data_IF_178096837356
#
_entry.id   IF_178096837356
#
_cell.length_a   1.000
_cell.length_b   1.000
_cell.length_c   1.000
_cell.angle_alpha   90.00
_cell.angle_beta   90.00
_cell.angle_gamma   90.00
#
_symmetry.space_group_name_H-M   'P 1'
#
loop_
_entity.id
_entity.type
_entity.pdbx_description
1 polymer ?
#
# COMPACT_ATOMS: atom_id res chain seq x y z
N UNK A 1 -15.75 -29.02 12.31
CA UNK A 1 -16.31 -28.18 13.09
C UNK A 1 -15.22 -26.58 13.05
N UNK A 2 -15.16 -26.08 11.93
CA UNK A 2 -14.21 -24.84 11.49
C UNK A 2 -13.98 -23.98 12.98
N UNK A 3 -13.08 -23.43 13.41
CA UNK A 3 -13.34 -22.29 14.50
C UNK A 3 -13.53 -21.12 13.95
N UNK A 4 -15.15 -19.96 14.02
CA UNK A 4 -15.17 -19.27 13.34
C UNK A 4 -14.05 -18.00 13.33
N UNK A 5 -13.20 -17.42 14.34
CA UNK A 5 -12.01 -16.91 13.99
C UNK A 5 -11.65 -16.89 13.03
N UNK A 6 -10.93 -18.21 13.05
CA UNK A 6 -9.80 -18.83 11.80
C UNK A 6 -10.19 -18.51 10.41
N UNK A 7 -11.96 -18.67 10.39
CA UNK A 7 -12.59 -18.93 8.96
C UNK A 7 -12.70 -17.07 8.53
N UNK A 8 -13.06 -15.86 9.57
CA UNK A 8 -12.75 -14.88 9.99
C UNK A 8 -11.55 -13.99 8.95
N UNK A 9 -10.25 -14.76 9.87
CA UNK A 9 -9.22 -14.31 9.74
C UNK A 9 -8.81 -14.80 7.77
N UNK A 10 -8.92 -15.83 7.96
CA UNK A 10 -8.35 -16.59 6.24
C UNK A 10 -9.32 -15.48 4.87
N UNK A 11 -10.68 -14.95 5.68
CA UNK A 11 -11.41 -14.39 4.46
C UNK A 11 -10.86 -13.13 4.66
N UNK A 12 -10.50 -12.24 5.68
CA UNK A 12 -9.87 -11.27 5.72
C UNK A 12 -8.45 -11.14 4.84
N UNK A 13 -7.77 -12.02 5.06
CA UNK A 13 -6.31 -11.98 4.72
C UNK A 13 -6.46 -12.12 3.37
N UNK A 14 -7.66 -13.26 2.69
CA UNK A 14 -7.62 -13.23 1.45
C UNK A 14 -8.69 -12.05 0.54
N UNK A 15 -9.25 -11.54 1.12
CA UNK A 15 -10.24 -10.23 0.91
C UNK A 15 -8.73 -9.21 0.55
N UNK A 16 -7.80 -8.63 1.77
CA UNK A 16 -6.89 -7.47 1.69
C UNK A 16 -5.80 -8.09 0.49
N UNK A 17 -5.09 -9.54 0.29
CA UNK A 17 -4.45 -9.69 -0.65
C UNK A 17 -5.10 -9.57 -2.18
N UNK A 18 -6.38 -9.76 -2.48
CA UNK A 18 -7.13 -9.52 -3.37
C UNK A 18 -7.20 -7.83 -3.72
N UNK A 19 -7.37 -7.30 -3.13
CA UNK A 19 -7.25 -5.91 -3.17
C UNK A 19 -6.28 -5.21 -3.35
N UNK A 20 -4.94 -5.54 -2.57
CA UNK A 20 -3.88 -5.52 -2.75
C UNK A 20 -3.59 -5.76 -4.39
N UNK A 21 -3.48 -6.64 -4.82
CA UNK A 21 -3.33 -7.33 -6.56
C UNK A 21 -4.06 -6.30 -7.29
N UNK A 22 -5.22 -5.75 -6.68
CA UNK A 22 -5.66 -5.08 -7.60
C UNK A 22 -5.30 -3.60 -7.63
N UNK A 23 -4.58 -3.30 -6.64
CA UNK A 23 -4.35 -1.85 -6.52
C UNK A 23 -2.55 -1.68 -7.46
N UNK A 24 -2.11 -2.92 -7.16
CA UNK A 24 -0.83 -3.13 -7.45
C UNK A 24 -0.75 -3.48 -9.28
N UNK A 25 -1.72 -4.18 -9.89
CA UNK A 25 -2.25 -4.48 -11.48
C UNK A 25 -2.20 -2.65 -11.88
N UNK A 26 -2.83 -1.85 -11.20
CA UNK A 26 -3.23 -0.51 -11.57
C UNK A 26 -1.78 -0.14 -11.85
N UNK A 27 -0.50 -0.48 -10.98
CA UNK A 27 0.14 0.69 -10.40
C UNK A 27 1.24 0.22 -11.73
N UNK A 28 1.32 -0.69 -11.87
CA UNK A 28 1.86 -1.46 -13.17
C UNK A 28 3.01 -2.21 -12.65
N UNK A 29 2.37 -3.04 -11.32
CA UNK A 29 3.45 -3.29 -10.32
C UNK A 29 3.08 -4.82 -10.25
N UNK A 30 4.13 -5.60 -10.16
CA UNK A 30 3.27 -7.55 -9.58
C UNK A 30 3.50 -7.48 -8.28
N UNK A 31 2.82 -8.40 -7.88
CA UNK A 31 2.69 -8.71 -6.21
C UNK A 31 4.10 -9.22 -5.51
N UNK A 32 5.44 -9.23 -6.36
CA UNK A 32 6.46 -9.67 -5.64
C UNK A 32 6.79 -8.27 -5.18
N UNK A 33 6.18 -6.96 -5.29
CA UNK A 33 6.99 -6.12 -5.08
C UNK A 33 5.96 -5.35 -3.51
N UNK A 34 5.02 -6.41 -3.44
CA UNK A 34 4.12 -6.13 -2.07
C UNK A 34 4.49 -6.67 -1.18
N UNK A 35 4.53 -6.16 -0.10
CA UNK A 35 4.84 -6.93 1.54
C UNK A 35 3.28 -6.99 2.20
N UNK A 36 2.58 -7.25 2.27
CA UNK A 36 0.73 -8.11 3.14
C UNK A 36 1.30 -8.46 4.29
N UNK A 37 1.28 -7.41 5.42
CA UNK A 37 0.75 -8.00 6.85
C UNK A 37 -0.60 -8.18 7.45
N UNK A 38 -1.12 -9.35 7.48
CA UNK A 38 -2.51 -9.40 7.78
C UNK A 38 -2.59 -9.63 8.77
N UNK A 39 -1.76 -9.81 9.91
CA UNK A 39 -2.05 -9.58 11.21
C UNK A 39 -2.30 -7.81 11.80
N UNK A 40 -3.35 -8.11 12.82
CA UNK A 40 -4.39 -6.75 13.19
C UNK A 40 -3.02 -6.04 14.21
N UNK A 41 -3.03 -4.34 14.04
CA UNK A 41 -3.67 -3.64 12.98
C UNK A 41 -2.86 -4.07 10.95
N UNK A 42 -3.96 -4.40 10.40
CA UNK A 42 -3.00 -5.13 8.91
C UNK A 42 -1.96 -3.68 8.41
N UNK A 43 -0.96 -4.22 7.54
CA UNK A 43 -0.33 -3.31 6.67
C UNK A 43 0.19 -3.65 5.27
N UNK A 44 0.46 -2.86 4.45
CA UNK A 44 0.89 -3.35 2.89
C UNK A 44 1.30 -2.19 2.96
N UNK A 45 3.29 -2.42 1.97
CA UNK A 45 4.11 -2.28 1.47
C UNK A 45 3.78 -2.30 0.16
N UNK A 46 4.31 -1.22 -0.74
CA UNK A 46 4.12 -1.73 -1.80
C UNK A 46 5.02 -0.70 -2.71
N UNK A 47 6.44 -1.07 -3.15
CA UNK A 47 7.54 -0.65 -3.95
C UNK A 47 7.33 0.01 -5.18
N UNK A 48 7.54 1.52 -5.71
CA UNK A 48 6.72 1.82 -6.73
C UNK A 48 7.96 2.29 -7.56
N UNK A 49 8.46 1.78 -9.09
CA UNK A 49 9.34 2.24 -9.67
C UNK A 49 9.21 4.03 -10.03
N UNK A 50 8.37 4.75 -9.20
CA UNK A 50 7.83 5.97 -9.14
C UNK A 50 8.87 6.62 -9.12
N UNK A 51 9.48 7.57 -9.35
CA UNK A 51 10.58 8.77 -8.90
C UNK A 51 9.76 9.90 -8.78
N UNK A 52 9.99 10.91 -7.74
CA UNK A 52 9.52 12.28 -7.47
C UNK A 52 10.78 13.20 -7.87
N UNK A 53 10.08 14.09 -8.81
CA UNK A 53 11.59 14.97 -9.35
C UNK A 53 12.07 15.76 -8.16
N UNK A 54 10.63 15.69 -7.09
CA UNK A 54 11.44 16.75 -6.15
C UNK A 54 12.89 15.78 -5.13
N UNK A 55 12.87 14.68 -5.31
CA UNK A 55 13.38 14.21 -4.34
C UNK A 55 14.42 12.63 -5.80
N UNK A 56 15.33 13.21 -6.02
CA UNK A 56 16.07 12.46 -7.48
C UNK A 56 16.41 11.56 -6.69
N UNK A 57 16.73 10.26 -6.98
CA UNK A 57 17.23 8.89 -6.25
C UNK A 57 16.75 8.56 -5.20
N UNK A 58 15.62 8.71 -4.80
CA UNK A 58 14.85 7.95 -4.02
C UNK A 58 13.50 7.40 -4.05
N UNK A 59 13.11 5.73 -4.59
CA UNK A 59 11.91 5.52 -5.04
C UNK A 59 10.89 5.37 -4.09
N UNK A 60 9.79 5.95 -4.80
CA UNK A 60 8.71 5.92 -4.10
C UNK A 60 7.71 4.78 -3.42
N UNK A 61 7.12 4.86 -1.97
CA UNK A 61 6.60 3.42 -1.53
C UNK A 61 5.43 3.67 -1.30
N UNK A 62 4.31 2.73 -1.48
CA UNK A 62 2.94 3.27 -0.98
C UNK A 62 2.68 2.32 0.11
N UNK A 63 2.12 2.98 1.00
CA UNK A 63 2.16 1.87 2.25
C UNK A 63 0.77 2.10 2.87
N UNK A 64 -0.24 0.65 3.04
CA UNK A 64 -1.36 1.34 3.89
C UNK A 64 -1.11 0.86 5.05
N UNK A 65 -1.97 1.23 6.25
CA UNK A 65 -1.63 0.61 7.43
C UNK A 65 -3.63 0.95 7.99
N UNK A 66 -3.98 -0.45 8.54
CA UNK A 66 -5.59 -0.37 8.71
C UNK A 66 -5.79 1.01 9.62
N UNK A 67 -5.37 1.86 10.75
CA UNK A 67 -5.45 2.69 11.08
C UNK A 67 -5.14 3.93 10.56
N UNK A 68 -4.35 4.21 9.56
CA UNK A 68 -4.16 5.38 9.04
C UNK A 68 -4.78 5.43 7.05
N UNK A 69 -4.76 4.37 7.01
CA UNK A 69 -5.14 4.62 4.98
C UNK A 69 -3.46 4.53 4.47
N UNK A 70 -3.87 4.88 2.74
CA UNK A 70 -3.01 4.66 2.16
C UNK A 70 -2.50 6.42 2.15
N UNK A 71 -0.65 5.83 2.34
CA UNK A 71 -0.04 7.00 1.98
C UNK A 71 1.00 6.39 1.71
N UNK A 72 2.01 7.65 0.61
CA UNK A 72 2.86 7.41 0.31
C UNK A 72 4.56 8.31 1.18
N UNK A 73 5.09 7.34 0.35
CA UNK A 73 6.82 7.54 1.47
C UNK A 73 7.54 7.27 0.66
N UNK A 74 8.64 7.89 0.69
CA UNK A 74 9.92 7.47 0.47
C UNK A 74 10.61 6.39 0.91
N UNK A 75 10.77 5.62 -0.04
CA UNK A 75 11.94 4.79 0.32
C UNK A 75 12.92 4.84 1.36
N UNK A 76 13.31 4.67 2.70
CA UNK A 76 13.78 4.66 3.13
C UNK A 76 15.62 4.52 3.40
N UNK A 77 15.73 3.68 1.88
CA UNK A 77 17.13 3.21 2.10
C UNK A 77 17.39 2.13 3.04
N UNK A 78 18.65 1.41 2.90
CA UNK A 78 19.32 0.97 4.34
C UNK A 78 19.24 1.91 5.38
N UNK A 79 18.62 1.77 6.51
CA UNK A 79 18.39 2.02 7.94
C UNK A 79 17.74 3.20 8.03
N UNK A 80 17.04 4.31 7.42
CA UNK A 80 16.11 5.33 8.02
C UNK A 80 14.87 5.35 7.96
N UNK A 81 14.41 6.18 8.53
CA UNK A 81 12.87 6.45 8.65
C UNK A 81 12.07 6.92 7.45
N UNK A 82 10.75 5.86 7.02
CA UNK A 82 9.96 6.21 5.38
C UNK A 82 9.79 7.47 5.90
N UNK A 83 9.82 8.41 5.03
CA UNK A 83 9.99 10.21 4.98
C UNK A 83 8.20 10.37 4.17
N UNK A 84 7.27 10.09 4.83
CA UNK A 84 5.62 10.42 4.44
C UNK A 84 5.44 11.37 3.38
N UNK A 85 4.99 11.60 2.17
CA UNK A 85 4.89 12.65 1.30
C UNK A 85 3.67 13.50 1.25
N UNK A 86 2.94 12.13 0.80
CA UNK A 86 1.13 12.90 0.90
C UNK A 86 0.33 11.19 1.73
N UNK A 87 -0.92 11.87 2.16
CA UNK A 87 -1.72 11.23 2.79
C UNK A 87 -3.24 11.24 1.86
N UNK A 88 -3.41 9.43 1.43
CA UNK A 88 -4.93 9.61 1.01
C UNK A 88 -6.13 9.96 2.00
N UNK A 89 -6.57 10.92 1.87
CA UNK A 89 -7.51 11.18 2.99
C UNK A 89 -8.97 10.52 2.65
N UNK A 90 -9.94 9.90 3.37
CA UNK A 90 -11.13 9.30 3.00
C UNK A 90 -11.27 8.12 3.70
N UNK A 91 -11.78 7.21 2.63
CA UNK A 91 -11.85 5.80 3.79
C UNK A 91 -10.99 5.02 3.79
N UNK A 92 -11.08 4.50 4.59
CA UNK A 92 -9.81 3.63 4.89
C UNK A 92 -9.22 2.60 3.98
N UNK A 93 -10.16 2.10 2.60
CA UNK A 93 -10.06 1.29 1.47
C UNK A 93 -10.54 2.08 0.77
N UNK A 94 -9.86 2.78 -0.02
CA UNK A 94 -10.62 3.36 -1.59
C UNK A 94 -10.60 2.80 -2.44
N UNK A 95 -11.40 2.85 -3.48
CA UNK A 95 -11.60 1.63 -4.81
C UNK A 95 -9.79 2.04 -5.44
N UNK A 96 -9.77 1.15 -5.44
CA UNK A 96 -7.83 0.79 -6.39
C UNK A 96 -7.78 1.76 -7.67
N UNK A 97 -9.10 2.54 -8.42
CA UNK A 97 -8.67 3.78 -8.73
C UNK A 97 -8.40 4.54 -8.57
N UNK A 98 -9.11 4.78 -7.36
CA UNK A 98 -9.09 6.39 -6.34
C UNK A 98 -7.17 6.01 -6.19
N UNK A 99 -6.92 4.74 -5.25
CA UNK A 99 -4.88 5.10 -4.67
C UNK A 99 -4.36 4.88 -6.36
N UNK A 100 -4.83 4.19 -7.29
CA UNK A 100 -3.80 4.74 -8.56
C UNK A 100 -3.73 6.07 -8.89
N UNK A 101 -4.83 6.75 -9.23
CA UNK A 101 -4.85 8.19 -9.45
C UNK A 101 -4.38 8.77 -8.06
N UNK A 102 -4.20 8.62 -6.98
CA UNK A 102 -3.48 9.44 -6.14
C UNK A 102 -1.72 9.42 -6.21
N UNK A 103 -1.28 8.44 -6.42
CA UNK A 103 -0.09 8.22 -6.70
C UNK A 103 0.68 8.81 -7.91
N UNK A 104 -0.35 8.75 -9.41
CA UNK A 104 0.24 9.51 -10.09
C UNK A 104 -0.08 11.27 -10.04
N UNK A 105 -1.01 11.35 -8.95
CA UNK A 105 -0.83 12.84 -8.92
C UNK A 105 0.38 13.61 -8.36
N UNK A 106 0.99 12.68 -7.61
CA UNK A 106 2.15 13.28 -6.99
C UNK A 106 3.10 13.65 -7.82
N UNK A 107 3.32 13.57 -8.81
CA UNK A 107 4.05 14.14 -10.08
C UNK A 107 3.58 15.44 -10.82
N UNK A 108 2.32 15.55 -10.96
CA UNK A 108 1.37 16.63 -11.13
C UNK A 108 2.28 18.39 -11.11
#
# INVERSE_FOLDING_TARGET
MTDPLVDDYDSHSRGLRAYVASVAARLGVGMESCCVDTSRPAQVYMALDHRLGQFPGRDLALVWDEGIGWHAALDPGAGEDSVIVAKLHGMERPDPPAVARFVTSLNE
#
